data_IF_347588290697
#
_entry.id   IF_347588290697
#
_cell.length_a   1.000
_cell.length_b   1.000
_cell.length_c   1.000
_cell.angle_alpha   90.00
_cell.angle_beta   90.00
_cell.angle_gamma   90.00
#
_symmetry.space_group_name_H-M   'P 1'
#
loop_
_entity.id
_entity.type
_entity.pdbx_description
1 polymer ?
#
# COMPACT_ATOMS: atom_id res chain seq x y z
N UNK A 1 21.79 12.62 4.91
CA UNK A 1 21.72 11.60 5.42
C UNK A 1 21.69 10.91 3.84
N UNK A 2 22.28 9.25 3.70
CA UNK A 2 21.58 8.77 2.13
C UNK A 2 20.84 7.68 2.84
N UNK A 3 19.95 8.13 1.49
CA UNK A 3 18.45 6.85 1.36
C UNK A 3 18.76 5.96 0.25
N UNK A 4 18.43 4.62 0.79
CA UNK A 4 18.44 3.79 -0.20
C UNK A 4 17.25 3.18 -0.66
N UNK A 5 16.38 3.10 -1.69
CA UNK A 5 15.38 2.92 -2.54
C UNK A 5 15.14 1.28 -1.90
N UNK A 6 14.43 0.73 -1.35
CA UNK A 6 14.02 -1.00 -1.42
C UNK A 6 13.55 -1.55 -2.37
N UNK A 7 13.35 -1.19 -3.56
CA UNK A 7 12.66 -1.49 -5.15
C UNK A 7 13.88 -1.32 -6.47
N UNK A 8 14.43 -0.20 -6.13
CA UNK A 8 15.51 -0.22 -7.33
C UNK A 8 16.93 -0.11 -6.72
N UNK A 9 17.21 0.07 -5.27
CA UNK A 9 18.12 0.07 -4.64
C UNK A 9 19.15 1.15 -5.11
N UNK A 10 18.16 2.43 -5.68
CA UNK A 10 19.09 3.85 -6.36
C UNK A 10 19.39 4.39 -5.13
N UNK A 11 20.32 5.19 -4.80
CA UNK A 11 20.98 5.88 -3.21
C UNK A 11 20.17 7.34 -3.59
N UNK A 12 19.95 8.24 -2.86
CA UNK A 12 19.64 9.96 -2.95
C UNK A 12 19.89 9.95 -1.78
N UNK A 13 20.33 11.42 -1.69
CA UNK A 13 20.39 12.79 -0.56
C UNK A 13 19.37 12.82 0.25
N UNK A 14 18.32 12.64 1.62
CA UNK A 14 17.06 13.28 1.90
C UNK A 14 17.36 14.83 1.85
N UNK A 15 18.03 15.19 2.04
CA UNK A 15 18.56 16.73 2.17
C UNK A 15 17.90 17.51 0.91
N UNK A 16 18.18 16.78 -0.68
CA UNK A 16 17.85 16.60 -1.71
C UNK A 16 16.11 16.86 -1.89
N UNK A 17 15.85 15.67 -1.70
CA UNK A 17 14.44 15.90 -1.11
C UNK A 17 13.73 16.67 -0.59
N UNK A 18 13.92 16.82 1.01
CA UNK A 18 13.30 17.59 1.55
C UNK A 18 13.42 19.49 0.99
N UNK A 19 14.43 19.94 0.40
CA UNK A 19 14.64 20.96 -0.08
C UNK A 19 13.98 21.43 -1.63
N UNK A 20 13.52 20.30 -2.17
CA UNK A 20 12.69 20.57 -3.41
C UNK A 20 10.97 20.61 -2.92
N UNK A 21 10.58 21.86 -3.11
CA UNK A 21 9.39 22.48 -3.25
C UNK A 21 8.12 21.15 -3.03
N UNK A 22 8.10 21.10 -4.41
CA UNK A 22 6.83 20.22 -4.97
C UNK A 22 6.82 18.65 -3.76
N UNK A 23 7.39 18.26 -3.48
CA UNK A 23 8.33 16.89 -2.82
C UNK A 23 7.68 17.20 -1.29
N UNK A 24 7.98 18.35 -0.60
CA UNK A 24 7.19 18.78 0.62
C UNK A 24 6.07 18.92 0.34
N UNK A 25 5.34 19.55 -0.43
CA UNK A 25 4.48 19.84 -0.28
C UNK A 25 3.72 18.76 -0.97
N UNK A 26 3.54 18.05 -1.49
CA UNK A 26 3.02 16.47 -1.86
C UNK A 26 3.30 15.55 -0.27
N UNK A 27 4.54 15.64 0.06
CA UNK A 27 4.67 14.73 1.56
C UNK A 27 3.38 14.90 2.95
N UNK A 28 3.43 16.56 3.07
CA UNK A 28 2.44 17.45 3.87
C UNK A 28 1.22 17.10 3.38
N UNK A 29 0.71 16.75 2.01
CA UNK A 29 -0.80 16.45 1.71
C UNK A 29 -0.80 15.28 1.89
N UNK A 30 0.03 14.29 1.54
CA UNK A 30 -0.03 12.86 2.29
C UNK A 30 -0.19 12.52 3.55
N UNK A 31 0.59 13.11 4.16
CA UNK A 31 0.44 13.47 5.46
C UNK A 31 -0.86 13.75 6.30
N UNK A 32 -1.87 15.00 6.03
CA UNK A 32 -2.82 15.20 6.01
C UNK A 32 -4.06 14.41 5.91
N UNK A 33 -4.14 13.45 5.02
CA UNK A 33 -4.85 12.39 4.26
C UNK A 33 -5.18 11.04 5.17
N UNK A 34 -6.22 10.56 5.43
CA UNK A 34 -6.81 9.62 6.01
C UNK A 34 -5.95 8.47 5.39
N UNK A 35 -5.42 7.48 6.19
CA UNK A 35 -4.93 6.20 5.90
C UNK A 35 -5.30 5.29 4.98
N UNK A 36 -7.13 5.28 4.79
CA UNK A 36 -7.74 4.96 3.86
C UNK A 36 -7.75 5.60 2.68
N UNK A 37 -6.86 6.46 2.08
CA UNK A 37 -7.28 7.47 0.99
C UNK A 37 -5.46 7.54 0.94
N UNK A 38 -4.52 7.64 1.72
CA UNK A 38 -3.51 8.09 1.24
C UNK A 38 -2.51 6.95 0.70
N UNK A 39 -2.63 5.56 1.39
CA UNK A 39 -1.71 4.20 0.99
C UNK A 39 -1.98 3.88 -0.25
N UNK A 40 -3.73 3.73 -0.79
CA UNK A 40 -3.73 3.13 -2.60
C UNK A 40 -3.57 5.04 -3.30
N UNK A 41 -3.62 5.63 -2.76
CA UNK A 41 -2.99 7.12 -3.65
C UNK A 41 -1.84 7.13 -4.19
N UNK A 42 -0.58 6.81 -3.50
CA UNK A 42 0.82 6.06 -3.65
C UNK A 42 0.31 5.55 -4.66
N UNK A 43 -0.10 4.48 -4.49
CA UNK A 43 -0.34 2.80 -5.33
C UNK A 43 -0.09 3.55 -6.56
N UNK A 44 -1.68 4.46 -6.95
CA UNK A 44 -2.24 4.97 -7.75
C UNK A 44 -1.45 6.03 -8.52
N UNK A 45 -0.85 6.50 -8.01
CA UNK A 45 0.49 8.01 -8.44
C UNK A 45 1.73 7.05 -9.37
N UNK A 46 1.78 6.00 -9.00
CA UNK A 46 2.68 4.68 -9.04
C UNK A 46 2.07 4.29 -10.57
N UNK A 47 1.20 4.49 -11.36
CA UNK A 47 0.68 4.17 -12.47
C UNK A 47 0.95 5.24 -13.83
N UNK A 48 1.49 6.28 -12.97
CA UNK A 48 1.45 7.14 -14.14
C UNK A 48 3.48 7.35 -14.31
N UNK A 49 3.50 6.60 -14.23
CA UNK A 49 5.32 6.33 -14.53
C UNK A 49 5.51 5.19 -15.20
N UNK A 50 6.53 5.66 -16.45
CA UNK A 50 6.89 5.14 -17.56
C UNK A 50 7.98 3.73 -16.72
N UNK A 51 8.46 2.63 -17.51
CA UNK A 51 9.43 1.81 -17.13
C UNK A 51 10.86 2.39 -17.06
N UNK A 52 10.85 3.71 -17.58
CA UNK A 52 12.43 4.14 -17.82
C UNK A 52 12.09 5.51 -16.72
N UNK A 53 11.35 6.06 -16.70
CA UNK A 53 11.06 7.44 -16.32
C UNK A 53 10.52 7.43 -14.88
N UNK A 54 10.97 8.20 -14.22
CA UNK A 54 10.46 8.72 -12.57
C UNK A 54 9.49 9.65 -13.04
N UNK A 55 8.20 9.38 -12.07
CA UNK A 55 7.37 10.67 -11.99
C UNK A 55 7.44 12.13 -11.53
N UNK A 56 7.74 12.58 -12.36
CA UNK A 56 8.18 14.32 -11.67
C UNK A 56 7.56 14.54 -10.29
N UNK A 57 8.27 15.39 -9.10
CA UNK A 57 7.09 16.14 -7.94
C UNK A 57 6.36 16.57 -8.47
N UNK A 58 6.64 17.86 -9.37
CA UNK A 58 5.89 18.59 -10.07
C UNK A 58 3.93 17.98 -10.11
N UNK A 59 4.56 16.89 -11.20
CA UNK A 59 3.82 16.13 -11.60
C UNK A 59 2.15 14.86 -10.87
N UNK A 60 3.02 14.46 -9.88
CA UNK A 60 2.83 13.89 -8.79
C UNK A 60 1.77 14.70 -7.46
N UNK A 61 2.38 16.05 -7.43
CA UNK A 61 1.33 16.74 -6.17
C UNK A 61 0.02 17.12 -7.24
N UNK A 62 0.68 17.88 -8.30
CA UNK A 62 -0.94 18.10 -9.30
C UNK A 62 -1.66 16.87 -9.28
N UNK A 63 -1.85 15.71 -10.02
CA UNK A 63 -2.37 14.56 -9.50
C UNK A 63 -3.14 14.11 -8.33
N UNK A 64 -1.83 14.31 -7.57
CA UNK A 64 -2.56 13.80 -5.91
C UNK A 64 -3.91 15.01 -5.56
N UNK A 65 -3.31 16.11 -5.95
CA UNK A 65 -4.59 17.24 -5.73
C UNK A 65 -5.86 17.11 -6.73
N UNK A 66 -5.59 17.04 -8.13
CA UNK A 66 -6.79 16.50 -8.71
C UNK A 66 -7.53 15.01 -8.16
N UNK A 67 -7.09 14.69 -7.30
CA UNK A 67 -8.11 12.82 -7.33
C UNK A 67 -8.69 13.38 -6.17
N UNK A 68 -7.92 14.13 -4.65
CA UNK A 68 -8.39 14.74 -3.61
C UNK A 68 -9.73 15.43 -3.95
N UNK A 69 -9.96 16.05 -4.84
CA UNK A 69 -10.66 16.83 -5.49
C UNK A 69 -11.66 16.42 -5.98
N UNK A 70 -11.55 15.02 -6.92
CA UNK A 70 -12.66 14.33 -7.11
C UNK A 70 -13.65 14.01 -6.39
N UNK A 71 -13.29 13.69 -4.95
CA UNK A 71 -14.51 13.13 -4.39
C UNK A 71 -14.68 13.68 -2.71
N UNK A 72 -15.82 14.59 -2.41
CA UNK A 72 -16.04 15.00 -0.68
C UNK A 72 -15.86 13.69 0.47
N UNK A 73 -16.54 12.11 -0.44
CA UNK A 73 -16.23 11.48 0.30
C UNK A 73 -15.11 10.12 0.14
N UNK A 74 -14.67 10.40 1.35
CA UNK A 74 -12.90 9.92 1.65
C UNK A 74 -13.15 8.55 1.32
N UNK A 75 -14.20 7.73 2.36
CA UNK A 75 -14.54 6.41 2.39
C UNK A 75 -14.75 6.07 0.62
N UNK A 76 -15.31 6.66 -0.16
CA UNK A 76 -15.85 6.05 -1.50
C UNK A 76 -14.71 6.05 -2.29
N UNK A 77 -13.94 7.75 -2.16
CA UNK A 77 -12.82 7.48 -2.72
C UNK A 77 -11.42 6.52 -2.84
N UNK A 78 -11.13 6.60 -1.13
CA UNK A 78 -10.14 5.39 -0.57
C UNK A 78 -10.42 3.89 -1.64
N UNK A 79 -11.67 3.47 -1.42
CA UNK A 79 -11.93 1.97 -2.05
C UNK A 79 -12.12 2.21 -3.56
N UNK A 80 -12.19 3.46 -4.53
CA UNK A 80 -12.18 3.51 -5.81
C UNK A 80 -10.70 3.45 -6.31
N UNK A 81 -9.90 4.13 -5.61
CA UNK A 81 -8.27 3.79 -5.92
C UNK A 81 -7.95 2.94 -5.35
N UNK A 82 -8.40 2.05 -4.60
CA UNK A 82 -7.96 0.52 -4.20
C UNK A 82 -8.09 -0.34 -5.34
N UNK A 83 -9.57 -0.50 -5.84
CA UNK A 83 -9.97 -0.83 -7.07
C UNK A 83 -9.47 -0.72 -8.37
N UNK A 84 -9.52 0.54 -8.50
CA UNK A 84 -8.52 0.82 -9.51
C UNK A 84 -7.28 0.41 -9.79
N UNK A 85 -6.57 0.44 -8.82
CA UNK A 85 -5.25 -0.26 -8.49
C UNK A 85 -4.79 -1.59 -8.60
N UNK A 86 -6.08 -2.08 -8.03
CA UNK A 86 -5.82 -3.80 -8.19
C UNK A 86 -5.91 -4.43 -10.09
N UNK A 87 -6.98 -3.49 -10.19
CA UNK A 87 -7.79 -4.09 -11.62
C UNK A 87 -6.34 -3.61 -12.62
N UNK A 88 -5.72 -2.21 -12.23
CA UNK A 88 -4.96 -1.79 -13.41
C UNK A 88 -3.18 -2.85 -13.21
N UNK A 89 -3.11 -3.07 -12.06
CA UNK A 89 -1.92 -4.36 -12.06
C UNK A 89 -2.23 -5.34 -12.35
N UNK A 90 -3.79 -5.78 -12.51
CA UNK A 90 -3.76 -7.48 -13.09
C UNK A 90 -3.18 -6.87 -14.86
N UNK A 91 -3.65 -6.34 -15.59
CA UNK A 91 -3.33 -5.79 -16.20
C UNK A 91 -2.14 -5.52 -17.07
N UNK A 92 -0.86 -4.84 -15.97
CA UNK A 92 0.08 -4.47 -16.17
C UNK A 92 0.76 -6.11 -16.09
N UNK A 93 0.52 -7.37 -15.18
CA UNK A 93 0.83 -8.24 -15.10
C UNK A 93 0.82 -9.10 -16.69
N UNK A 94 0.02 -8.71 -17.40
CA UNK A 94 -0.52 -9.47 -19.25
C UNK A 94 0.05 -8.93 -19.72
N UNK A 95 0.99 -7.81 -19.71
CA UNK A 95 1.68 -7.40 -20.85
C UNK A 95 1.54 -5.94 -21.55
N UNK A 96 2.20 -5.51 -22.59
CA UNK A 96 1.72 -4.04 -22.99
C UNK A 96 1.04 -2.89 -22.19
N UNK A 97 1.31 -3.09 -20.77
CA UNK A 97 1.47 -1.78 -19.88
C UNK A 97 1.48 -0.40 -20.45
N UNK A 98 0.46 0.49 -20.58
CA UNK A 98 1.12 2.04 -21.28
C UNK A 98 0.82 2.80 -19.39
N UNK A 99 1.82 3.66 -19.00
CA UNK A 99 1.47 4.63 -18.17
C UNK A 99 -0.02 5.70 -18.04
N UNK A 100 -0.50 5.89 -17.24
CA UNK A 100 -1.83 6.81 -17.44
C UNK A 100 -1.55 8.30 -17.54
N UNK A 101 -2.26 8.80 -18.68
CA UNK A 101 -2.59 10.36 -19.02
C UNK A 101 -3.32 10.92 -18.10
N UNK A 102 -4.16 10.40 -17.47
CA UNK A 102 -4.87 10.87 -16.58
C UNK A 102 -5.78 9.82 -16.15
N UNK A 103 -7.12 10.69 -15.58
CA UNK A 103 -7.79 10.34 -14.45
C UNK A 103 -9.49 9.36 -15.03
N UNK A 104 -9.24 9.56 -15.95
CA UNK A 104 -10.47 9.11 -16.80
C UNK A 104 -11.26 7.59 -16.28
N UNK A 105 -10.04 6.69 -16.29
CA UNK A 105 -10.62 5.09 -15.24
C UNK A 105 -10.94 5.42 -14.05
N UNK A 106 -10.43 5.81 -13.46
CA UNK A 106 -10.64 6.65 -11.64
C UNK A 106 -12.11 7.31 -11.28
N UNK A 107 -12.56 7.97 -12.50
CA UNK A 107 -13.79 8.44 -12.39
C UNK A 107 -15.07 7.69 -12.63
N UNK A 108 -14.65 7.00 -14.33
CA UNK A 108 -15.41 5.89 -14.31
C UNK A 108 -16.08 4.78 -13.21
N UNK A 109 -14.60 4.56 -12.33
CA UNK A 109 -15.04 3.39 -11.26
C UNK A 109 -15.67 4.07 -9.87
N UNK A 110 -15.49 5.44 -10.01
CA UNK A 110 -15.90 6.08 -8.81
C UNK A 110 -17.96 6.54 -9.60
N UNK A 111 -18.38 6.72 -10.50
CA UNK A 111 -19.71 7.35 -11.18
C UNK A 111 -20.31 5.37 -10.74
N UNK A 112 -19.62 4.48 -11.36
CA UNK A 112 -19.84 3.10 -11.13
C UNK A 112 -20.79 2.88 -9.80
N UNK A 113 -19.46 3.29 -8.72
CA UNK A 113 -20.31 3.00 -6.85
C UNK A 113 -21.18 4.20 -6.77
N UNK A 114 -21.17 4.96 -7.50
CA UNK A 114 -22.17 5.54 -6.99
C UNK A 114 -23.75 5.23 -7.47
N UNK A 115 -23.59 4.92 -8.98
CA UNK A 115 -24.71 4.00 -9.34
C UNK A 115 -25.40 2.59 -8.64
N UNK A 116 -24.12 2.43 -7.97
CA UNK A 116 -24.62 0.99 -7.28
C UNK A 116 -24.31 1.39 -5.46
N UNK A 117 -26.01 1.60 -5.09
CA UNK A 117 -26.10 2.08 -3.90
C UNK A 117 -25.44 0.62 -3.30
N UNK A 118 -24.94 0.29 -2.32
CA UNK A 118 -24.43 -0.79 -1.70
C UNK A 118 -25.22 -1.55 -1.76
N UNK A 119 -25.56 -3.18 -2.66
CA UNK A 119 -26.17 -4.57 -2.16
C UNK A 119 -24.98 -4.98 -1.24
N UNK A 120 -24.98 -4.44 0.41
CA UNK A 120 -24.74 -5.38 1.39
C UNK A 120 -24.69 -6.79 1.17
N UNK A 121 -23.78 -7.65 0.40
CA UNK A 121 -23.77 -8.77 0.57
C UNK A 121 -23.00 -9.45 1.99
N UNK A 122 -24.54 -9.39 3.04
CA UNK A 122 -24.26 -10.49 3.94
C UNK A 122 -23.90 -11.91 3.95
N UNK A 123 -23.11 -11.92 3.77
CA UNK A 123 -22.45 -13.67 3.80
C UNK A 123 -23.16 -14.07 5.40
N UNK A 124 -24.41 -14.03 5.70
CA UNK A 124 -25.43 -14.88 6.61
C UNK A 124 -24.99 -16.68 5.63
N UNK A 125 -24.55 -17.09 6.56
CA UNK A 125 -24.63 -18.68 5.79
C UNK A 125 -24.70 -19.57 7.56
N UNK A 126 -25.85 -20.43 7.62
CA UNK A 126 -25.91 -20.54 9.18
C UNK A 126 -24.79 -21.64 9.61
N UNK A 127 -25.44 -21.31 11.18
CA UNK A 127 -24.51 -22.63 12.07
C UNK A 127 -25.25 -24.01 11.58
N UNK A 128 -24.48 -25.31 10.90
CA UNK A 128 -24.60 -26.46 10.86
C UNK A 128 -23.77 -27.13 12.00
N UNK A 129 -24.56 -27.83 13.27
CA UNK A 129 -23.92 -28.43 13.81
C UNK A 129 -22.85 -30.07 12.86
N UNK A 130 -21.74 -29.64 13.50
CA UNK A 130 -20.53 -30.48 12.56
C UNK A 130 -20.46 -31.84 13.62
N UNK A 131 -21.14 -33.22 12.95
CA UNK A 131 -20.70 -34.33 13.89
C UNK A 131 -19.05 -34.70 13.95
N UNK A 132 -18.80 -34.92 15.08
CA UNK A 132 -17.38 -35.10 15.32
C UNK A 132 -17.18 -36.49 15.01
N UNK A 133 -16.40 -36.74 13.88
CA UNK A 133 -15.50 -38.18 13.94
C UNK A 133 -14.14 -38.03 14.86
N UNK A 134 -14.04 -39.09 15.40
CA UNK A 134 -12.75 -39.31 15.75
C UNK A 134 -11.75 -39.98 15.40
N UNK A 135 -10.56 -39.33 14.51
CA UNK A 135 -9.78 -40.44 14.21
C UNK A 135 -7.94 -39.79 14.94
N UNK A 136 -8.37 -40.97 15.51
CA UNK A 136 -6.66 -41.70 16.47
C UNK A 136 -5.54 -42.10 15.73
N UNK A 137 -4.37 -40.93 15.41
CA UNK A 137 -3.44 -41.40 15.62
C UNK A 137 -2.10 -40.42 14.89
N UNK A 138 -1.30 -40.04 16.10
CA UNK A 138 -0.45 -40.81 16.71
C UNK A 138 0.95 -39.47 16.28
N UNK A 139 1.79 -39.29 17.02
CA UNK A 139 3.12 -38.53 17.13
C UNK A 139 3.25 -37.40 16.69
N UNK A 140 3.89 -36.36 17.31
CA UNK A 140 5.52 -36.11 17.97
C UNK A 140 5.80 -34.71 16.90
N UNK A 141 5.81 -33.66 17.78
CA UNK A 141 6.59 -32.73 17.94
C UNK A 141 6.72 -31.61 16.83
N UNK A 142 7.10 -30.10 17.09
CA UNK A 142 7.31 -29.37 18.66
C UNK A 142 7.01 -28.01 17.90
N UNK A 143 6.62 -26.98 18.39
CA UNK A 143 6.75 -25.40 18.36
C UNK A 143 7.64 -25.02 19.18
N UNK A 144 7.83 -23.68 18.95
CA UNK A 144 8.99 -22.56 19.16
C UNK A 144 9.94 -22.86 18.95
N UNK A 145 11.01 -22.09 18.26
CA UNK A 145 12.37 -21.31 18.59
C UNK A 145 12.22 -19.86 17.49
N UNK A 146 11.80 -19.12 17.60
CA UNK A 146 12.47 -17.97 17.17
C UNK A 146 12.33 -16.48 17.97
N UNK A 147 11.79 -16.48 19.21
CA UNK A 147 11.80 -15.87 20.50
C UNK A 147 12.05 -15.65 21.47
N UNK A 148 13.71 -15.93 21.25
CA UNK A 148 14.89 -15.52 21.52
C UNK A 148 16.43 -15.25 21.42
N UNK A 149 16.34 -14.53 20.77
CA UNK A 149 17.43 -14.16 20.17
C UNK A 149 18.09 -12.33 20.44
N UNK A 150 17.72 -12.05 21.39
CA UNK A 150 18.01 -10.46 21.46
C UNK A 150 18.17 -10.04 23.14
N UNK A 151 18.55 -11.25 23.81
CA UNK A 151 19.23 -10.85 25.16
C UNK A 151 20.18 -11.81 25.86
N UNK A 152 21.57 -11.29 25.56
CA UNK A 152 22.34 -11.26 26.51
C UNK A 152 23.63 -9.65 26.31
N UNK A 153 23.57 -9.24 27.59
CA UNK A 153 25.07 -8.07 27.87
C UNK A 153 25.89 -8.61 28.08
N UNK A 154 26.85 -8.53 27.32
CA UNK A 154 28.51 -8.66 27.23
C UNK A 154 29.20 -7.83 28.86
N UNK A 155 28.91 -8.86 29.92
CA UNK A 155 29.94 -7.79 30.70
C UNK A 155 30.63 -9.55 31.00
N UNK A 156 31.60 -9.53 30.99
CA UNK A 156 32.53 -9.83 31.38
C UNK A 156 34.06 -9.11 31.66
N UNK A 157 33.80 -9.25 33.12
CA UNK A 157 35.12 -8.73 34.23
C UNK A 157 35.54 -10.21 34.28
N UNK A 158 36.61 -10.31 34.01
CA UNK A 158 37.82 -11.53 34.68
C UNK A 158 39.00 -10.75 35.11
N UNK A 159 39.02 -10.86 36.40
CA UNK A 159 40.24 -10.76 37.08
C UNK A 159 40.99 -11.71 37.26
N UNK A 160 42.04 -11.70 37.93
CA UNK A 160 43.36 -12.73 38.04
C UNK A 160 44.30 -13.05 36.96
N UNK A 161 45.35 -12.84 36.76
CA UNK A 161 46.47 -12.51 37.67
C UNK A 161 47.35 -11.64 37.15
#
# INVERSE_FOLDING_TARGET
MMLRCPSCHVAHSLEQVVNDEAARELMALMGDLPKEISRPLVAYLGLFRSKSRALAWERALRLCREVVDLSRDGAQLGAALSETVESLRAKQQQGGWQPLTGHNYLKRVLENREATPMKTTQLSTPIQPVAVQTNKSATRSTISQVLNRWQEPENSNHDLD
#
